data_IF_378804047941
#
_entry.id   IF_378804047941
#
_cell.length_a   1.000
_cell.length_b   1.000
_cell.length_c   1.000
_cell.angle_alpha   90.00
_cell.angle_beta   90.00
_cell.angle_gamma   90.00
#
_symmetry.space_group_name_H-M   'P 1'
#
loop_
_entity.id
_entity.type
_entity.pdbx_description
1 polymer ?
#
# COMPACT_ATOMS: atom_id res chain seq x y z
N UNK A 1 -28.54 4.15 -9.50
CA UNK A 1 -27.38 3.45 -9.47
C UNK A 1 -26.36 4.18 -8.25
N UNK A 2 -25.98 3.84 -7.34
CA UNK A 2 -24.61 4.28 -6.71
C UNK A 2 -23.90 3.69 -7.23
N UNK A 3 -23.07 4.53 -7.93
CA UNK A 3 -21.66 4.26 -8.44
C UNK A 3 -20.46 3.48 -7.33
N UNK A 4 -20.17 2.60 -7.55
CA UNK A 4 -18.62 1.84 -6.58
C UNK A 4 -18.03 2.57 -6.00
N UNK A 5 -18.13 3.80 -5.32
CA UNK A 5 -17.03 4.56 -4.99
C UNK A 5 -16.16 3.93 -4.37
N UNK A 6 -14.79 3.90 -4.91
CA UNK A 6 -13.32 2.85 -4.47
C UNK A 6 -13.21 3.97 -3.17
N UNK A 7 -12.36 2.98 -2.06
CA UNK A 7 -11.77 4.00 -1.05
C UNK A 7 -10.49 4.47 -1.39
N UNK A 8 -10.07 5.36 -1.22
CA UNK A 8 -8.60 5.95 -1.43
C UNK A 8 -7.79 5.79 0.10
N UNK A 9 -6.72 4.67 -0.39
CA UNK A 9 -5.84 4.03 0.41
C UNK A 9 -4.41 4.86 0.76
N UNK A 10 -3.72 4.88 1.24
CA UNK A 10 -2.36 5.53 1.59
C UNK A 10 -1.58 4.33 1.92
N UNK A 11 -0.49 4.29 1.24
CA UNK A 11 0.75 3.24 1.95
C UNK A 11 1.98 4.44 2.81
N UNK A 12 1.71 3.84 4.12
CA UNK A 12 3.47 4.83 4.62
C UNK A 12 4.29 3.85 4.68
N UNK A 13 5.71 3.83 4.15
CA UNK A 13 6.92 3.05 4.07
C UNK A 13 8.03 4.09 4.16
N UNK A 14 9.19 3.04 4.20
CA UNK A 14 10.45 3.76 4.88
C UNK A 14 10.67 4.34 6.09
N UNK A 15 11.65 5.16 6.22
CA UNK A 15 12.25 5.46 7.64
C UNK A 15 13.63 5.43 7.64
N UNK A 16 14.44 5.71 8.93
CA UNK A 16 15.87 6.14 8.87
C UNK A 16 16.28 4.54 9.92
N UNK A 17 15.44 3.20 9.44
CA UNK A 17 15.98 2.65 10.49
C UNK A 17 16.87 1.57 9.34
N UNK A 18 17.56 0.28 9.67
CA UNK A 18 18.10 -1.29 9.63
C UNK A 18 17.15 -2.01 8.58
N UNK A 19 15.69 -1.53 9.38
CA UNK A 19 14.77 -2.56 8.56
C UNK A 19 13.97 -1.34 7.26
N UNK A 20 14.69 -0.58 7.19
CA UNK A 20 13.94 0.69 5.83
C UNK A 20 13.53 -0.98 4.62
N UNK A 21 14.82 -1.49 3.88
CA UNK A 21 14.69 -2.23 3.22
C UNK A 21 13.12 -3.15 3.36
N UNK A 22 13.02 -3.63 4.01
CA UNK A 22 12.06 -4.66 4.67
C UNK A 22 10.58 -4.06 4.67
N UNK A 23 10.26 -2.71 4.90
CA UNK A 23 9.30 -1.82 4.91
C UNK A 23 8.95 -1.19 3.87
N UNK A 24 9.87 -1.04 2.67
CA UNK A 24 9.65 -1.53 1.21
C UNK A 24 9.00 -2.55 0.30
N UNK A 25 9.88 -3.61 0.63
CA UNK A 25 9.63 -5.13 0.68
C UNK A 25 7.86 -5.54 0.73
N UNK A 26 7.46 -5.02 2.38
CA UNK A 26 6.07 -5.21 2.65
C UNK A 26 5.03 -4.02 1.95
N UNK A 27 5.57 -2.73 1.70
CA UNK A 27 4.86 -2.06 1.37
C UNK A 27 4.34 -2.22 -0.54
N UNK A 28 5.71 -2.89 -1.04
CA UNK A 28 4.99 -3.70 -2.35
C UNK A 28 4.27 -4.98 -2.27
N UNK A 29 4.17 -5.40 -1.64
CA UNK A 29 3.34 -7.10 -1.24
C UNK A 29 2.03 -6.33 -1.18
N UNK A 30 1.71 -5.09 -0.23
CA UNK A 30 0.47 -4.97 -0.49
C UNK A 30 -0.04 -4.23 -1.23
N UNK A 31 0.54 -3.75 -2.49
CA UNK A 31 0.11 -2.47 -3.24
C UNK A 31 0.14 -3.46 -4.49
N UNK A 32 0.29 -4.81 -4.37
CA UNK A 32 0.22 -5.85 -5.31
C UNK A 32 -1.01 -6.69 -4.94
N UNK A 33 -1.60 -6.69 -3.49
CA UNK A 33 -2.54 -7.35 -3.03
C UNK A 33 -4.11 -6.41 -3.64
N UNK A 34 -3.93 -4.98 -3.77
CA UNK A 34 -4.97 -4.21 -3.35
C UNK A 34 -5.72 -4.73 -5.00
N UNK A 35 -7.40 -4.48 -4.76
CA UNK A 35 -8.17 -4.59 -6.04
C UNK A 35 -8.16 -3.05 -6.21
N UNK A 36 -7.74 -2.98 -7.58
CA UNK A 36 -7.84 -2.09 -8.11
C UNK A 36 -8.97 -1.69 -8.94
N UNK A 37 -10.43 -3.00 -9.26
CA UNK A 37 -11.46 -2.92 -10.37
C UNK A 37 -12.45 -2.46 -9.56
#
# INVERSE_FOLDING_TARGET
MSEDRKIRVAILYGGRSAEHEVSVVSARSVMAAIDWS
#
